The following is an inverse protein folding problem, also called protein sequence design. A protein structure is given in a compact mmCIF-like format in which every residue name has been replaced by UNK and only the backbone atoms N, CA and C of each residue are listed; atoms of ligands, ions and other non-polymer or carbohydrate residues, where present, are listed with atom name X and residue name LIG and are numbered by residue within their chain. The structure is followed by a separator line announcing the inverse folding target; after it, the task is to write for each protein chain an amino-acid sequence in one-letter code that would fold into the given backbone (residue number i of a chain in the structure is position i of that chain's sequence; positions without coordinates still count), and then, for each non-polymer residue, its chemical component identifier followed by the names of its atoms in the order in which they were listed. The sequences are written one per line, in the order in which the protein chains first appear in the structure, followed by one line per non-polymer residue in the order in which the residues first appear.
data_IF_791587808139
#
_entry.id   IF_791587808139
#
_cell.length_a   1.000
_cell.length_b   1.000
_cell.length_c   1.000
_cell.angle_alpha   90.00
_cell.angle_beta   90.00
_cell.angle_gamma   90.00
#
_symmetry.space_group_name_H-M   'P 1'
#
loop_
_entity.id
_entity.type
_entity.pdbx_description
1 polymer ?
#
# COMPACT_ATOMS: atom_id res chain seq x y z
N UNK A 1 -8.61 6.94 32.78
CA UNK A 1 -8.87 7.60 31.33
C UNK A 1 -7.79 7.26 30.91
N UNK A 2 -7.53 6.93 29.83
CA UNK A 2 -6.50 6.25 28.68
C UNK A 2 -5.83 8.01 28.62
N UNK A 3 -4.78 8.04 29.08
CA UNK A 3 -4.15 9.30 29.00
C UNK A 3 -3.34 9.44 27.42
N UNK A 4 -4.38 9.50 26.21
CA UNK A 4 -4.21 9.99 25.02
C UNK A 4 -3.99 11.17 24.44
N UNK A 5 -2.98 11.53 23.66
CA UNK A 5 -2.54 12.52 23.16
C UNK A 5 -1.90 12.17 21.94
N UNK A 6 -2.59 12.87 20.98
CA UNK A 6 -2.00 12.76 19.26
C UNK A 6 -0.12 13.39 19.34
N UNK A 7 0.21 14.08 20.15
CA UNK A 7 1.38 14.46 20.42
C UNK A 7 2.37 12.95 20.16
N UNK A 8 1.58 12.23 21.46
CA UNK A 8 2.98 10.57 21.36
C UNK A 8 2.59 10.11 20.42
N UNK A 9 1.44 10.04 19.44
CA UNK A 9 1.45 9.09 18.19
C UNK A 9 3.19 9.33 17.14
N UNK A 10 3.41 7.87 16.97
CA UNK A 10 4.69 7.91 16.11
C UNK A 10 4.61 6.95 15.08
N UNK A 11 5.17 7.10 14.05
CA UNK A 11 5.25 6.52 12.83
C UNK A 11 5.98 5.67 12.54
N UNK A 12 6.93 5.32 13.61
CA UNK A 12 7.51 3.99 13.29
C UNK A 12 6.89 2.80 13.59
N UNK A 13 7.13 1.45 12.36
CA UNK A 13 8.51 1.23 12.02
C UNK A 13 8.76 2.33 10.76
N UNK A 14 7.95 2.95 10.15
CA UNK A 14 7.71 3.60 9.08
C UNK A 14 9.12 4.77 9.22
N UNK A 15 9.45 5.55 8.26
CA UNK A 15 10.28 6.38 8.41
C UNK A 15 9.65 7.35 9.43
N UNK A 16 10.60 7.82 10.22
CA UNK A 16 10.86 9.25 11.19
C UNK A 16 11.67 10.14 10.23
N UNK A 17 11.45 11.81 10.68
CA UNK A 17 12.17 12.67 10.36
C UNK A 17 11.28 13.51 10.87
N UNK A 18 12.32 14.93 11.28
CA UNK A 18 11.70 16.32 12.18
C UNK A 18 10.67 16.91 11.46
N UNK A 19 10.46 17.16 9.76
CA UNK A 19 9.23 17.04 9.01
C UNK A 19 8.13 16.23 9.23
N UNK A 20 8.03 14.90 9.61
CA UNK A 20 7.10 13.77 9.06
C UNK A 20 6.51 13.81 10.42
N UNK A 21 5.48 13.53 10.09
CA UNK A 21 4.14 13.59 11.60
C UNK A 21 3.55 12.42 11.40
N UNK A 22 2.95 11.75 12.56
CA UNK A 22 2.16 10.57 12.74
C UNK A 22 0.84 11.42 12.23
N UNK A 23 0.66 12.54 12.71
CA UNK A 23 -0.88 13.37 12.59
C UNK A 23 -0.96 14.49 11.86
N UNK A 24 -1.83 14.28 11.03
CA UNK A 24 -2.13 16.09 10.42
C UNK A 24 -3.31 16.31 10.59
N UNK A 25 -3.43 18.01 10.21
CA UNK A 25 -5.29 18.47 10.89
C UNK A 25 -6.11 17.90 9.99
N UNK A 26 -6.21 16.61 8.93
CA UNK A 26 -7.24 16.11 8.55
C UNK A 26 -7.51 15.21 9.38
N UNK A 27 -6.78 14.12 9.89
CA UNK A 27 -6.96 13.44 11.21
C UNK A 27 -8.05 13.77 12.47
N UNK A 28 -7.79 15.00 12.62
CA UNK A 28 -8.40 16.13 13.38
C UNK A 28 -9.69 16.26 13.04
N UNK A 29 -9.14 16.51 11.96
CA UNK A 29 -11.25 17.14 10.91
C UNK A 29 -11.92 16.14 10.98
N UNK A 30 -11.67 14.82 10.59
CA UNK A 30 -12.21 13.52 10.54
C UNK A 30 -12.72 13.46 11.79
N UNK A 31 -11.95 13.40 13.03
CA UNK A 31 -12.92 13.09 14.00
C UNK A 31 -14.09 14.42 14.66
N UNK A 32 -13.64 15.81 14.38
CA UNK A 32 -14.89 16.21 14.77
C UNK A 32 -15.72 16.04 13.88
N UNK A 33 -15.69 16.07 13.18
CA UNK A 33 -16.67 15.89 12.13
C UNK A 33 -18.22 14.95 12.10
N UNK A 34 -17.26 13.96 12.95
CA UNK A 34 -17.35 12.42 12.83
C UNK A 34 -17.94 12.63 14.35
N UNK A 35 -18.41 13.54 15.46
CA UNK A 35 -18.03 13.51 16.84
C UNK A 35 -19.80 12.81 17.04
N UNK A 36 -20.25 13.31 16.41
CA UNK A 36 -21.96 12.93 16.64
C UNK A 36 -22.49 11.86 16.26
N UNK A 37 -22.09 11.35 14.88
CA UNK A 37 -22.47 9.59 14.67
C UNK A 37 -20.97 8.74 15.76
N UNK A 38 -20.10 9.15 15.63
CA UNK A 38 -19.40 8.16 16.91
C UNK A 38 -20.20 8.50 17.96
N UNK A 39 -20.37 8.95 18.44
CA UNK A 39 -21.46 8.97 19.98
C UNK A 39 -22.52 8.34 19.89
N UNK A 40 -22.79 7.98 18.68
CA UNK A 40 -24.22 7.34 18.57
C UNK A 40 -23.84 5.37 18.45
N UNK A 41 -22.63 5.04 17.95
CA UNK A 41 -22.35 4.20 17.50
C UNK A 41 -22.25 3.22 18.07
N UNK A 42 -22.66 2.25 18.12
CA UNK A 42 -22.29 0.64 19.10
C UNK A 42 -21.38 0.14 18.88
N UNK A 43 -20.92 -0.65 19.59
CA UNK A 43 -20.04 -2.10 19.69
C UNK A 43 -19.54 -2.64 18.41
N UNK A 44 -18.50 -2.52 17.85
CA UNK A 44 -18.04 -3.05 16.16
C UNK A 44 -18.49 -2.33 15.19
N UNK A 45 -19.52 -1.46 15.37
CA UNK A 45 -20.15 -0.16 14.19
C UNK A 45 -19.24 1.09 13.31
N UNK A 46 -18.06 0.89 13.61
CA UNK A 46 -17.10 2.09 13.16
C UNK A 46 -16.29 0.94 12.65
N UNK A 47 -15.70 1.36 11.53
CA UNK A 47 -14.75 1.33 10.29
C UNK A 47 -13.79 2.01 10.14
N UNK A 48 -12.88 1.92 10.15
CA UNK A 48 -11.51 2.97 9.66
C UNK A 48 -10.49 2.07 8.58
N UNK A 49 -10.71 3.30 7.70
CA UNK A 49 -9.65 3.03 6.32
C UNK A 49 -8.99 3.95 6.35
N UNK A 50 -7.37 3.14 5.58
CA UNK A 50 -6.25 4.30 5.89
C UNK A 50 -5.94 4.78 7.19
N UNK A 51 -6.17 4.65 8.15
CA UNK A 51 -5.62 5.16 8.95
C UNK A 51 -3.97 5.20 9.17
N UNK A 52 -3.35 6.08 8.76
CA UNK A 52 -1.63 5.93 8.50
C UNK A 52 -0.79 5.07 10.09
N UNK A 53 -1.18 5.90 11.00
CA UNK A 53 -0.97 5.73 12.13
C UNK A 53 -1.10 5.22 13.17
N UNK A 54 -2.89 5.23 13.27
CA UNK A 54 -3.66 5.16 14.29
C UNK A 54 -4.00 6.40 15.32
N UNK A 55 -4.21 7.33 14.16
CA UNK A 55 -4.82 9.08 14.35
C UNK A 55 -6.20 8.68 14.75
N UNK A 56 -7.03 8.21 13.92
CA UNK A 56 -8.15 8.03 13.66
C UNK A 56 -8.89 6.61 14.50
N UNK A 57 -8.24 5.77 14.85
CA UNK A 57 -8.54 4.77 15.56
C UNK A 57 -8.98 4.52 16.86
N UNK A 58 -7.65 5.65 17.57
CA UNK A 58 -6.88 5.96 18.75
C UNK A 58 -8.06 6.88 18.75
N UNK A 59 -8.34 8.02 18.52
CA UNK A 59 -9.00 9.09 18.70
C UNK A 59 -10.78 8.45 19.02
N UNK A 60 -10.65 7.83 17.80
CA UNK A 60 -12.26 7.63 18.31
C UNK A 60 -12.70 7.03 19.15
N UNK A 61 -11.48 5.53 19.96
CA UNK A 61 -11.33 5.07 20.63
C UNK A 61 -11.33 5.58 21.82
N UNK A 62 -10.34 6.44 22.17
CA UNK A 62 -9.98 7.66 23.46
C UNK A 62 -11.40 8.79 23.53
N UNK A 63 -11.64 9.49 22.45
CA UNK A 63 -12.25 10.87 22.65
C UNK A 63 -14.06 10.57 22.43
N UNK A 64 -14.13 9.28 21.62
CA UNK A 64 -15.66 8.94 21.51
C UNK A 64 -16.32 8.05 22.11
N UNK A 65 -15.28 7.37 22.85
CA UNK A 65 -15.74 6.03 23.23
C UNK A 65 -16.03 4.68 22.34
N UNK A 66 -15.79 4.68 21.17
CA UNK A 66 -15.53 3.41 20.38
C UNK A 66 -15.10 2.48 20.65
N UNK A 67 -15.41 0.96 19.86
CA UNK A 67 -14.93 -0.66 21.20
C UNK A 67 -15.58 -1.01 19.38
N UNK A 68 -14.85 -2.32 19.76
CA UNK A 68 -15.04 -3.12 18.50
C UNK A 68 -14.09 -2.77 17.32
N UNK A 69 -13.19 -1.53 17.27
CA UNK A 69 -13.29 -0.95 16.19
C UNK A 69 -12.55 -1.80 14.27
N UNK A 70 -13.15 -1.54 13.81
CA UNK A 70 -12.23 -2.48 12.37
C UNK A 70 -11.76 -1.77 12.02
N UNK A 71 -10.45 -2.29 11.67
CA UNK A 71 -9.03 -1.10 10.66
C UNK A 71 -8.64 -1.79 9.44
N UNK A 72 -8.82 -1.04 8.19
CA UNK A 72 -7.70 -1.92 7.42
C UNK A 72 -6.81 -0.83 7.05
N UNK A 73 -5.83 -0.79 6.73
CA UNK A 73 -4.94 -0.70 6.13
C UNK A 73 -3.80 -1.17 4.96
N UNK A 74 -3.82 -0.36 3.96
CA UNK A 74 -2.89 -1.19 2.63
C UNK A 74 -1.50 -1.46 3.10
N UNK A 75 -0.82 -0.48 3.98
CA UNK A 75 0.60 -0.43 4.08
C UNK A 75 0.98 -1.50 5.48
N UNK A 76 1.57 -2.16 5.45
CA UNK A 76 2.05 -3.15 6.54
C UNK A 76 2.99 -2.26 7.68
N UNK A 77 3.61 -1.44 7.49
CA UNK A 77 4.12 -0.40 8.72
C UNK A 77 3.48 0.36 8.98
N UNK A 78 2.17 0.99 8.39
CA UNK A 78 0.61 1.22 8.93
C UNK A 78 0.22 0.52 10.13
N UNK A 79 0.20 -0.44 10.05
CA UNK A 79 -0.58 -1.78 10.87
C UNK A 79 0.29 -1.81 12.06
N UNK A 80 1.68 -2.00 11.68
CA UNK A 80 2.72 -2.00 13.09
C UNK A 80 2.64 -0.55 13.56
N UNK A 81 2.61 0.59 13.11
CA UNK A 81 2.28 1.86 13.67
C UNK A 81 1.73 1.99 14.77
N UNK A 82 0.15 1.49 13.71
CA UNK A 82 -1.08 1.38 14.61
C UNK A 82 -0.79 0.91 16.22
N UNK A 83 -0.24 -0.42 15.71
CA UNK A 83 -0.24 -1.64 17.01
C UNK A 83 0.65 -0.90 18.04
N UNK A 84 1.60 -0.03 17.43
CA UNK A 84 2.86 -0.06 18.94
C UNK A 84 2.00 1.44 19.46
N UNK A 85 1.13 2.30 18.72
CA UNK A 85 0.38 3.39 19.14
C UNK A 85 -0.52 2.96 19.88
N UNK A 86 -1.27 2.32 19.53
CA UNK A 86 -2.22 1.37 20.84
C UNK A 86 -1.57 1.11 22.19
N UNK A 87 -0.82 0.26 21.97
CA UNK A 87 0.09 -0.33 23.67
C UNK A 87 0.43 0.74 24.03
N UNK A 88 0.97 1.58 23.98
CA UNK A 88 1.75 3.05 24.52
C UNK A 88 0.29 3.69 25.04
N UNK A 89 -0.70 3.69 24.13
CA UNK A 89 -2.09 4.37 24.75
C UNK A 89 -2.93 3.78 25.53
N UNK A 90 -2.82 2.21 25.48
CA UNK A 90 -3.59 1.46 26.65
C UNK A 90 -4.64 0.98 26.02
N UNK A 91 -4.91 1.17 24.70
CA UNK A 91 -5.93 0.79 23.45
C UNK A 91 -5.72 -0.55 22.70
N UNK A 92 -4.56 -0.99 23.11
CA UNK A 92 -4.50 -2.29 22.28
C UNK A 92 -6.31 -3.41 22.03
N UNK A 93 -7.10 -3.04 23.03
CA UNK A 93 -8.36 -4.14 22.79
C UNK A 93 -9.31 -3.40 22.15
N UNK A 94 -9.17 -2.15 21.69
CA UNK A 94 -9.99 -0.93 21.29
C UNK A 94 -10.43 -0.98 19.86
N UNK A 95 -9.79 -2.01 19.18
CA UNK A 95 -9.87 -2.50 17.58
C UNK A 95 -9.35 -3.84 16.99
N UNK A 96 -9.19 -3.88 15.98
CA UNK A 96 -8.84 -5.27 15.40
C UNK A 96 -8.67 -5.07 13.75
N UNK A 97 -7.35 -5.38 13.04
CA UNK A 97 -7.12 -5.40 11.94
C UNK A 97 -7.70 -6.11 11.32
N UNK A 98 -8.11 -6.10 9.61
CA UNK A 98 -8.55 -6.77 8.99
C UNK A 98 -8.67 -5.93 6.93
N UNK A 99 -8.25 -7.56 6.32
CA UNK A 99 -8.66 -7.14 5.55
C UNK A 99 -9.84 -6.56 4.62
N UNK A 100 -9.50 -5.82 3.28
CA UNK A 100 -10.74 -5.12 2.90
C UNK A 100 -11.58 -6.10 2.14
N UNK A 101 -13.31 -6.39 2.79
CA UNK A 101 -14.29 -6.95 2.31
C UNK A 101 -15.45 -7.06 3.43
N UNK A 102 -16.30 -8.14 3.30
CA UNK A 102 -17.28 -8.31 4.32
C UNK A 102 -17.32 -8.25 5.34
N UNK A 103 -16.19 -8.82 5.94
CA UNK A 103 -15.88 -9.32 7.45
C UNK A 103 -15.64 -7.54 7.84
N UNK A 104 -14.80 -6.83 7.45
CA UNK A 104 -14.50 -6.06 8.05
C UNK A 104 -15.66 -4.67 8.19
N UNK A 105 -16.38 -4.30 6.61
CA UNK A 105 -17.59 -3.78 6.81
C UNK A 105 -19.10 -4.21 7.11
N UNK A 106 -19.28 -5.53 7.56
CA UNK A 106 -20.53 -6.22 8.15
C UNK A 106 -21.48 -5.17 8.87
N UNK A 107 -22.47 -4.34 8.85
CA UNK A 107 -23.33 -3.76 10.12
C UNK A 107 -22.30 -2.48 10.46
N UNK A 108 -21.22 -2.19 9.77
CA UNK A 108 -20.76 -0.94 10.04
C UNK A 108 -21.71 -0.02 9.46
N UNK A 109 -21.53 1.38 10.38
CA UNK A 109 -22.69 2.60 10.23
C UNK A 109 -21.65 3.79 10.20
N UNK A 110 -20.58 3.82 10.54
CA UNK A 110 -19.77 4.85 10.94
C UNK A 110 -18.36 4.54 10.09
N UNK A 111 -18.07 4.48 8.81
CA UNK A 111 -17.03 4.62 7.86
C UNK A 111 -15.97 5.68 7.95
N UNK A 112 -15.04 5.94 8.71
CA UNK A 112 -13.52 6.94 8.72
C UNK A 112 -12.59 6.69 7.42
N UNK A 113 -12.32 7.85 6.55
CA UNK A 113 -11.44 7.39 5.62
C UNK A 113 -10.57 8.25 5.90
N UNK A 114 -9.28 8.02 5.74
CA UNK A 114 -7.98 8.70 5.30
C UNK A 114 -8.06 8.64 4.13
N UNK A 115 -8.28 10.24 3.37
CA UNK A 115 -8.29 9.91 1.27
C UNK A 115 -7.41 9.34 1.16
N UNK A 116 -7.52 8.51 0.17
CA UNK A 116 -6.05 7.80 -0.45
C UNK A 116 -5.80 8.82 -1.55
N UNK A 117 -4.96 8.67 -2.01
CA UNK A 117 -3.91 9.66 -3.31
C UNK A 117 -4.81 8.84 -4.69
N UNK A 118 -4.58 7.64 -4.68
CA UNK A 118 -5.02 6.87 -5.89
C UNK A 118 -6.38 6.89 -5.64
N UNK A 119 -7.57 7.67 -7.09
CA UNK A 119 -9.01 7.35 -7.01
C UNK A 119 -9.55 6.06 -7.85
N UNK A 120 -8.62 5.20 -8.00
CA UNK A 120 -9.21 3.51 -8.11
C UNK A 120 -8.90 2.93 -6.28
N UNK A 121 -7.97 3.47 -5.70
CA UNK A 121 -8.30 2.78 -4.14
C UNK A 121 -9.34 3.57 -3.66
N UNK A 122 -9.99 4.72 -4.20
CA UNK A 122 -11.52 5.47 -3.34
C UNK A 122 -12.49 4.96 -4.38
N UNK A 123 -12.42 4.39 -5.29
CA UNK A 123 -13.61 3.62 -6.26
C UNK A 123 -13.68 2.19 -5.67
N UNK A 124 -12.24 1.70 -5.43
CA UNK A 124 -12.45 0.29 -4.68
C UNK A 124 -13.34 0.12 -3.18
N UNK A 125 -12.80 1.49 -2.07
CA UNK A 125 -12.95 1.32 -0.90
C UNK A 125 -14.80 1.91 -1.42
N UNK A 126 -15.24 2.61 -1.76
CA UNK A 126 -16.59 2.82 -1.97
C UNK A 126 -17.28 1.69 -2.46
N UNK A 127 -16.87 0.95 -3.77
CA UNK A 127 -17.88 -0.31 -4.10
C UNK A 127 -17.89 -1.09 -2.75
N UNK A 128 -16.64 -1.51 -1.90
CA UNK A 128 -16.57 -2.41 -0.74
C UNK A 128 -17.78 -1.95 0.13
N UNK A 129 -18.04 -0.49 0.28
CA UNK A 129 -18.74 0.10 1.61
C UNK A 129 -20.06 -0.07 1.16
N UNK A 130 -20.22 0.42 -0.33
CA UNK A 130 -21.29 0.07 -0.51
C UNK A 130 -22.32 -1.32 -0.62
N UNK A 131 -21.63 -2.22 -0.90
CA UNK A 131 -22.09 -3.45 -1.02
C UNK A 131 -21.95 -4.31 0.30
N UNK A 132 -21.63 -4.40 1.36
CA UNK A 132 -21.05 -4.96 2.60
C UNK A 132 -21.36 -4.25 3.98
N UNK A 133 -21.76 -2.94 3.82
CA UNK A 133 -21.85 -1.95 5.28
C UNK A 133 -23.22 -1.58 5.22
N UNK A 134 -23.80 -1.17 6.65
CA UNK A 134 -25.03 -0.96 6.79
C UNK A 134 -26.11 -0.26 5.80
N UNK A 135 -27.39 0.23 5.58
CA UNK A 135 -27.90 0.22 4.69
C UNK A 135 -27.79 2.68 5.06
N UNK A 136 -28.19 2.64 6.24
CA UNK A 136 -27.62 3.50 7.24
C UNK A 136 -25.76 4.14 7.07
N UNK A 137 -25.42 3.48 6.50
CA UNK A 137 -23.76 3.95 6.61
C UNK A 137 -23.86 5.01 6.34
N UNK A 138 -22.84 6.26 7.33
CA UNK A 138 -22.29 7.19 6.97
C UNK A 138 -20.17 7.11 6.64
N UNK A 139 -20.75 7.60 5.54
CA UNK A 139 -18.75 7.65 5.44
C UNK A 139 -18.11 8.78 5.70
N UNK A 140 -17.18 9.23 6.19
CA UNK A 140 -16.18 10.19 6.71
C UNK A 140 -15.01 10.30 6.22
N UNK A 141 -14.75 10.88 5.14
CA UNK A 141 -13.89 10.60 4.20
C UNK A 141 -12.81 12.39 4.14
N UNK A 142 -11.72 12.44 4.43
CA UNK A 142 -11.14 13.32 4.63
C UNK A 142 -9.26 13.16 4.03
N UNK A 143 -9.33 15.03 4.36
CA UNK A 143 -7.35 14.54 3.47
C UNK A 143 -6.90 16.41 3.18
N UNK A 144 -5.72 16.16 3.26
CA UNK A 144 -5.00 17.78 3.09
C UNK A 144 -5.64 18.42 1.12
N UNK A 145 -6.31 19.21 1.55
CA UNK A 145 -6.80 19.97 0.20
C UNK A 145 -5.90 19.75 -1.02
N UNK A 146 -4.64 19.95 -0.85
CA UNK A 146 -3.58 19.97 -1.79
C UNK A 146 -3.61 18.29 -2.20
N UNK A 147 -4.04 17.66 -1.92
CA UNK A 147 -3.96 15.98 -2.47
C UNK A 147 -5.47 16.05 -2.64
N UNK A 148 -6.59 16.82 -2.48
CA UNK A 148 -8.06 16.41 -2.85
C UNK A 148 -8.28 16.76 -4.72
N UNK A 149 -8.70 16.46 -5.10
CA UNK A 149 -9.19 16.89 -6.59
C UNK A 149 -10.73 16.31 -6.59
N UNK A 150 -11.64 17.70 -7.65
CA UNK A 150 -12.91 17.35 -7.38
C UNK A 150 -13.02 16.28 -8.40
N UNK A 151 -12.66 15.55 -8.93
CA UNK A 151 -12.65 13.78 -8.89
C UNK A 151 -12.73 12.63 -8.31
N UNK A 152 -12.71 13.03 -6.92
CA UNK A 152 -12.60 12.45 -5.50
C UNK A 152 -14.43 12.31 -5.47
N UNK A 153 -14.96 13.66 -5.51
CA UNK A 153 -16.21 13.48 -5.40
C UNK A 153 -17.40 13.22 -6.66
N UNK A 154 -16.71 12.62 -7.68
CA UNK A 154 -17.42 12.16 -8.90
C UNK A 154 -17.35 10.66 -8.30
N UNK A 155 -16.18 10.22 -8.40
CA UNK A 155 -16.14 8.74 -7.28
C UNK A 155 -17.20 8.04 -6.35
N UNK A 156 -16.93 8.98 -5.39
CA UNK A 156 -17.94 9.10 -4.26
C UNK A 156 -19.68 9.09 -4.83
N UNK A 157 -19.81 9.61 -5.80
CA UNK A 157 -21.09 10.12 -6.12
C UNK A 157 -21.64 8.67 -7.19
N UNK A 158 -20.74 7.80 -7.78
CA UNK A 158 -21.37 6.43 -8.50
C UNK A 158 -21.82 5.66 -7.48
N UNK A 159 -21.05 5.60 -5.83
CA UNK A 159 -21.21 4.21 -5.16
C UNK A 159 -22.52 4.96 -4.01
N UNK A 160 -22.47 6.41 -3.80
CA UNK A 160 -23.26 7.25 -2.79
C UNK A 160 -24.68 8.12 -3.48
N UNK A 161 -25.50 8.25 -2.68
CA UNK A 161 -26.81 8.77 -3.50
C UNK A 161 -26.52 10.42 -2.79
N UNK A 162 -26.10 10.45 -1.36
CA UNK A 162 -25.67 11.62 -0.77
C UNK A 162 -24.39 11.82 -0.76
N UNK A 163 -23.93 13.30 -1.04
CA UNK A 163 -22.10 13.61 -1.10
C UNK A 163 -22.37 15.31 -0.29
N UNK A 164 -22.11 15.60 0.75
CA UNK A 164 -21.72 16.95 1.69
C UNK A 164 -20.41 17.33 1.77
N UNK A 165 -20.04 17.98 1.34
CA UNK A 165 -17.96 18.06 1.33
C UNK A 165 -18.43 20.08 2.54
N UNK A 166 -17.73 19.81 3.80
CA UNK A 166 -17.19 20.47 4.15
C UNK A 166 -16.57 21.77 4.26
N UNK A 167 -16.79 22.84 4.99
CA UNK A 167 -15.87 24.09 4.81
C UNK A 167 -14.17 23.53 5.26
N UNK A 168 -13.19 24.39 4.62
CA UNK A 168 -12.11 24.25 4.43
C UNK A 168 -11.71 24.39 6.01
N UNK A 169 -10.68 23.46 6.23
CA UNK A 169 -9.85 24.13 8.14
C UNK A 169 -8.77 23.58 8.07
N UNK A 170 -8.08 24.31 8.55
CA UNK A 170 -6.11 24.03 8.28
C UNK A 170 -5.79 23.61 7.40
N UNK A 171 -6.22 24.02 5.96
CA UNK A 171 -5.79 23.11 5.09
C UNK A 171 -6.22 21.95 4.53
N UNK A 172 -7.12 21.46 5.07
CA UNK A 172 -7.52 19.83 5.12
C UNK A 172 -9.53 20.40 5.11
N UNK A 173 -10.26 19.09 4.50
CA UNK A 173 -11.62 18.92 4.10
C UNK A 173 -12.08 17.69 3.98
N UNK A 174 -13.11 17.53 4.58
CA UNK A 174 -13.84 16.40 5.06
C UNK A 174 -14.96 15.76 3.77
N UNK A 175 -15.36 15.21 3.27
CA UNK A 175 -16.16 14.85 2.22
C UNK A 175 -17.03 13.74 2.96
N UNK A 176 -18.30 13.57 3.37
CA UNK A 176 -19.35 13.46 4.20
C UNK A 176 -20.20 12.49 2.83
N UNK A 177 -20.08 11.28 2.65
CA UNK A 177 -21.33 10.55 2.11
C UNK A 177 -22.01 9.58 2.45
N UNK A 178 -23.23 9.09 2.13
CA UNK A 178 -24.60 8.48 2.71
C UNK A 178 -25.25 7.81 1.32
N UNK A 179 -26.47 7.30 1.93
CA UNK A 179 -26.94 6.32 1.33
C UNK A 179 -26.50 6.25 0.42
N UNK A 180 -25.84 4.37 0.55
CA UNK A 180 -25.31 3.67 -0.58
C UNK A 180 -26.48 3.25 -1.81
N UNK A 181 -26.02 3.18 -2.75
CA UNK A 181 -26.69 3.09 -4.35
C UNK A 181 -26.87 1.07 -4.10
N UNK A 182 -28.19 1.08 -3.74
CA UNK A 182 -28.17 -0.26 -3.83
C UNK A 182 -28.48 -0.35 -5.48
N UNK A 183 -27.54 -1.37 -6.31
CA UNK A 183 -28.06 -1.96 -7.68
C UNK A 183 -29.13 -2.72 -7.63
N UNK A 184 -30.24 -2.14 -7.96
CA UNK A 184 -31.25 -3.45 -8.55
C UNK A 184 -31.19 -3.86 -9.69
N UNK A 185 -29.69 -3.63 -10.65
CA UNK A 185 -29.08 -4.92 -11.88
C UNK A 185 -28.03 -4.87 -12.12
N UNK A 186 -27.13 -4.35 -10.88
CA UNK A 186 -25.57 -4.98 -11.54
C UNK A 186 -26.10 -5.78 -10.52
N UNK A 187 -24.20 -6.94 -10.96
CA UNK A 187 -24.31 -8.17 -10.05
C UNK A 187 -23.78 -7.44 -8.68
N UNK A 188 -24.33 -8.20 -7.82
CA UNK A 188 -23.21 -8.08 -6.34
C UNK A 188 -21.75 -8.38 -6.74
N UNK A 189 -21.36 -8.25 -7.30
CA UNK A 189 -19.79 -8.72 -7.81
C UNK A 189 -19.22 -7.79 -8.29
N UNK A 190 -17.45 -7.42 -7.23
CA UNK A 190 -17.16 -7.02 -7.29
C UNK A 190 -16.15 -6.75 -8.49
N UNK A 191 -16.40 -5.25 -9.43
CA UNK A 191 -15.19 -5.33 -10.28
C UNK A 191 -13.97 -5.36 -10.09
N UNK A 192 -13.36 -5.27 -9.02
CA UNK A 192 -11.92 -5.58 -8.64
C UNK A 192 -11.41 -7.15 -8.07
N UNK A 193 -10.05 -7.60 -8.52
CA UNK A 193 -9.57 -6.74 -9.14
C UNK A 193 -9.28 -6.22 -10.38
N UNK A 194 -9.13 -4.89 -11.33
CA UNK A 194 -9.12 -5.06 -12.42
C UNK A 194 -8.01 -5.90 -13.19
N UNK A 195 -8.45 -6.71 -14.32
CA UNK A 195 -7.28 -7.10 -15.13
C UNK A 195 -7.32 -6.72 -16.50
N UNK A 196 -6.56 -6.33 -17.02
CA UNK A 196 -5.66 -6.16 -18.54
C UNK A 196 -4.58 -7.40 -18.87
N UNK A 197 -4.98 -7.70 -20.24
CA UNK A 197 -4.23 -8.24 -21.26
C UNK A 197 -2.67 -7.49 -21.65
N UNK A 198 -1.59 -7.52 -21.46
CA UNK A 198 -0.75 -7.12 -21.79
C UNK A 198 0.07 -8.29 -23.08
N UNK A 199 -0.30 -8.16 -24.14
CA UNK A 199 0.10 -9.01 -25.31
C UNK A 199 1.75 -9.15 -25.58
N UNK A 200 2.45 -7.68 -25.42
CA UNK A 200 3.67 -7.80 -25.39
C UNK A 200 4.63 -8.79 -24.58
N UNK A 201 4.16 -8.26 -23.35
CA UNK A 201 4.30 -9.75 -22.82
C UNK A 201 4.19 -11.26 -22.33
N UNK A 202 3.18 -10.94 -22.96
CA UNK A 202 2.33 -12.61 -23.02
C UNK A 202 1.93 -12.59 -21.41
N UNK A 203 1.36 -11.64 -20.72
CA UNK A 203 0.90 -11.85 -19.49
C UNK A 203 -0.73 -10.78 -18.82
N UNK A 204 -0.84 -11.31 -18.46
CA UNK A 204 -2.46 -10.80 -17.85
C UNK A 204 -2.26 -9.88 -16.37
N UNK A 205 -2.31 -8.86 -16.23
CA UNK A 205 -2.20 -8.26 -15.58
C UNK A 205 -3.39 -8.00 -14.44
N UNK A 206 -3.24 -8.58 -13.45
CA UNK A 206 -4.63 -8.22 -11.92
C UNK A 206 -4.08 -7.17 -11.41
N UNK A 207 -4.92 -5.85 -10.85
CA UNK A 207 -4.99 -4.99 -9.79
C UNK A 207 -6.31 -4.40 -9.20
N UNK A 208 -5.99 -4.14 -7.87
CA UNK A 208 -6.47 -3.83 -6.94
C UNK A 208 -6.23 -2.39 -7.09
N UNK A 209 -7.14 -1.32 -6.53
CA UNK A 209 -7.10 -0.24 -6.92
C UNK A 209 -5.97 1.01 -5.97
N UNK A 210 -5.13 0.45 -5.05
CA UNK A 210 -4.36 0.91 -4.23
C UNK A 210 -3.01 0.32 -4.89
N UNK A 211 -2.84 -0.95 -5.73
CA UNK A 211 -1.84 -1.20 -6.29
C UNK A 211 -0.82 0.10 -7.06
N UNK A 212 0.45 0.20 -6.97
CA UNK A 212 0.81 1.08 -7.88
C UNK A 212 1.06 0.38 -9.26
N UNK A 213 1.11 1.58 -10.43
CA UNK A 213 0.44 1.46 -11.71
C UNK A 213 -0.21 0.95 -11.93
N UNK A 214 -1.79 0.29 -11.12
CA UNK A 214 -2.70 -1.00 -11.33
C UNK A 214 -2.27 -1.50 -12.42
N UNK A 215 -3.34 -2.25 -12.99
CA UNK A 215 -3.06 -3.30 -14.15
C UNK A 215 -2.46 -2.81 -15.14
N UNK A 216 -1.39 -1.73 -15.43
CA UNK A 216 -0.50 -1.41 -16.35
C UNK A 216 0.88 -1.37 -15.98
N UNK A 217 1.91 -1.49 -16.51
CA UNK A 217 3.83 -1.72 -16.69
C UNK A 217 3.92 -0.45 -15.88
N UNK A 218 4.70 0.02 -15.57
CA UNK A 218 5.39 1.10 -14.97
C UNK A 218 6.47 1.44 -15.91
N UNK A 219 7.06 2.55 -16.63
CA UNK A 219 7.73 2.78 -17.69
C UNK A 219 9.61 2.20 -16.62
N UNK A 220 9.35 2.59 -15.65
CA UNK A 220 10.75 1.96 -14.85
C UNK A 220 10.67 0.47 -14.81
N UNK A 221 9.69 -0.15 -14.47
CA UNK A 221 9.68 -1.69 -14.89
C UNK A 221 10.05 -1.97 -16.32
N UNK A 222 9.36 -1.03 -16.94
CA UNK A 222 9.17 -1.98 -18.89
C UNK A 222 10.88 -1.50 -19.01
N UNK A 223 11.99 -0.83 -18.78
CA UNK A 223 12.83 -0.20 -18.86
C UNK A 223 13.92 -0.94 -18.21
N UNK A 224 13.81 -2.11 -17.16
CA UNK A 224 14.14 -3.26 -16.72
C UNK A 224 14.44 -4.27 -16.64
N UNK A 225 13.28 -4.58 -17.73
CA UNK A 225 12.66 -5.65 -18.44
C UNK A 225 13.93 -6.20 -19.75
N UNK A 226 14.04 -4.71 -20.14
CA UNK A 226 15.31 -4.91 -21.40
C UNK A 226 16.52 -5.70 -20.90
N UNK A 227 17.09 -6.02 -19.45
CA UNK A 227 17.80 -6.49 -19.24
C UNK A 227 17.70 -7.85 -18.52
N UNK A 228 16.76 -8.55 -18.60
CA UNK A 228 16.47 -9.41 -18.01
C UNK A 228 17.21 -10.50 -18.51
N UNK A 229 17.85 -10.96 -19.87
CA UNK A 229 18.64 -12.26 -20.35
C UNK A 229 19.89 -11.95 -19.78
N UNK A 230 20.67 -11.13 -19.44
CA UNK A 230 21.41 -10.83 -18.69
C UNK A 230 21.50 -11.17 -16.75
N UNK A 231 20.77 -10.90 -16.14
CA UNK A 231 20.60 -10.91 -14.63
C UNK A 231 20.84 -12.33 -14.25
N UNK A 232 21.99 -12.83 -13.31
CA UNK A 232 22.64 -13.95 -12.94
C UNK A 232 21.79 -14.96 -13.57
N UNK A 233 22.44 -15.77 -14.82
CA UNK A 233 21.73 -16.75 -15.28
C UNK A 233 21.21 -18.31 -14.82
N UNK A 234 22.26 -18.32 -14.40
CA UNK A 234 22.70 -19.38 -13.38
C UNK A 234 21.57 -19.79 -12.06
N UNK A 235 21.33 -18.32 -11.66
CA UNK A 235 20.21 -18.31 -10.79
C UNK A 235 18.89 -19.38 -11.07
N UNK A 236 18.67 -20.30 -9.35
CA UNK A 236 17.46 -21.04 -9.16
C UNK A 236 16.65 -20.32 -8.17
N UNK A 237 17.01 -19.36 -7.51
CA UNK A 237 15.93 -18.70 -6.87
C UNK A 237 16.36 -16.94 -7.17
N UNK A 238 15.00 -15.63 -6.87
CA UNK A 238 15.12 -14.27 -7.49
C UNK A 238 13.79 -13.91 -6.21
N UNK A 239 14.40 -12.90 -5.78
CA UNK A 239 13.44 -12.14 -4.99
C UNK A 239 12.52 -10.86 -6.44
N UNK A 240 11.71 -10.10 -6.35
CA UNK A 240 11.09 -9.58 -6.95
C UNK A 240 10.14 -8.31 -5.48
N UNK A 241 11.52 -7.46 -5.13
CA UNK A 241 11.67 -6.40 -3.77
C UNK A 241 10.60 -5.38 -4.39
N UNK A 242 9.32 -5.06 -3.41
CA UNK A 242 8.46 -3.76 -3.72
C UNK A 242 7.79 -4.56 -5.28
N UNK A 243 7.21 -5.74 -5.25
CA UNK A 243 6.36 -6.19 -6.26
C UNK A 243 5.46 -5.41 -7.22
N UNK A 244 4.56 -4.49 -6.26
CA UNK A 244 3.37 -3.99 -7.01
C UNK A 244 2.33 -5.62 -7.40
N UNK A 245 2.47 -5.45 -8.71
CA UNK A 245 1.33 -6.26 -9.84
C UNK A 245 2.03 -7.71 -10.03
N UNK A 246 3.79 -7.46 -9.40
CA UNK A 246 4.42 -8.84 -9.75
C UNK A 246 4.34 -9.05 -11.34
N UNK A 247 4.44 -7.72 -11.74
CA UNK A 247 5.03 -8.06 -13.17
C UNK A 247 6.83 -9.00 -13.57
N UNK A 248 7.22 -8.22 -12.59
CA UNK A 248 8.80 -8.72 -12.99
C UNK A 248 8.72 -10.18 -12.34
N UNK A 249 8.24 -10.38 -11.23
CA UNK A 249 8.44 -11.81 -10.80
C UNK A 249 7.53 -12.75 -11.61
N UNK A 250 6.83 -12.13 -12.53
CA UNK A 250 5.88 -13.33 -13.39
C UNK A 250 6.75 -13.40 -14.65
N UNK A 251 6.96 -12.02 -15.15
CA UNK A 251 8.21 -12.54 -16.60
C UNK A 251 9.24 -12.99 -15.92
N UNK A 252 10.04 -12.95 -14.94
CA UNK A 252 11.57 -14.16 -14.50
C UNK A 252 11.00 -14.85 -14.28
N UNK A 253 9.47 -15.83 -13.86
CA UNK A 253 9.34 -17.18 -13.75
C UNK A 253 8.65 -17.46 -15.30
N UNK A 254 8.32 -16.82 -16.22
CA UNK A 254 7.70 -16.84 -17.18
C UNK A 254 9.19 -17.20 -18.11
N UNK A 255 9.84 -16.63 -18.30
CA UNK A 255 10.88 -16.80 -18.69
C UNK A 255 11.78 -17.82 -18.61
N UNK A 256 12.08 -17.81 -17.35
CA UNK A 256 12.97 -19.54 -16.78
C UNK A 256 11.94 -20.09 -15.60
N UNK A 257 11.81 -21.58 -16.54
CA UNK A 257 10.71 -22.53 -16.25
C UNK A 257 11.35 -23.13 -14.81
N UNK A 258 12.91 -23.05 -14.62
CA UNK A 258 13.47 -23.68 -13.16
C UNK A 258 13.59 -22.72 -12.45
N UNK A 259 13.23 -21.51 -12.61
CA UNK A 259 13.67 -20.57 -11.34
C UNK A 259 11.78 -20.52 -10.39
N UNK A 260 12.75 -20.82 -9.16
CA UNK A 260 11.68 -20.25 -8.23
C UNK A 260 11.54 -18.42 -7.66
N UNK A 261 10.90 -17.56 -7.82
CA UNK A 261 10.40 -16.54 -7.52
C UNK A 261 9.65 -16.37 -6.00
N UNK A 262 10.21 -15.41 -4.90
CA UNK A 262 9.16 -14.52 -4.10
C UNK A 262 9.35 -13.38 -4.33
N UNK A 263 7.83 -12.87 -4.24
CA UNK A 263 7.75 -11.70 -4.51
C UNK A 263 6.97 -10.99 -3.01
N UNK A 264 7.55 -9.74 -2.65
CA UNK A 264 7.37 -9.22 -1.43
C UNK A 264 7.44 -7.55 -1.49
N UNK A 265 6.41 -7.91 -0.97
CA UNK A 265 5.55 -6.20 -0.82
C UNK A 265 4.98 -5.73 0.39
N UNK A 266 4.99 -4.49 0.93
CA UNK A 266 4.31 -4.20 2.00
C UNK A 266 2.89 -4.11 2.02
N UNK A 267 2.36 -3.10 1.00
CA UNK A 267 1.00 -3.22 0.47
C UNK A 267 0.24 -4.86 0.00
N UNK A 268 -0.90 -4.29 0.76
CA UNK A 268 -1.68 -5.29 0.92
C UNK A 268 -2.77 -5.46 -0.34
N UNK A 269 -2.83 -4.62 -0.73
CA UNK A 269 -3.38 -4.28 -2.35
C UNK A 269 -2.25 -4.67 -3.16
N UNK A 270 -1.35 -4.58 -3.43
CA UNK A 270 -0.09 -5.15 -4.30
C UNK A 270 0.10 -6.60 -4.28
N UNK A 271 0.02 -7.19 -3.08
CA UNK A 271 0.11 -8.88 -2.80
C UNK A 271 -0.92 -9.18 -3.37
N UNK A 272 -2.11 -8.72 -2.90
CA UNK A 272 -3.83 -9.55 -3.68
C UNK A 272 -3.26 -9.45 -5.24
N UNK A 273 -2.88 -8.31 -5.75
CA UNK A 273 -3.00 -7.65 -7.47
C UNK A 273 -1.59 -9.19 -7.85
N UNK A 274 -0.56 -9.10 -6.86
CA UNK A 274 0.34 -10.07 -7.43
C UNK A 274 -0.15 -11.55 -7.70
N UNK A 275 -0.97 -11.95 -6.28
CA UNK A 275 -1.18 -13.58 -6.23
C UNK A 275 -2.62 -13.38 -7.43
N UNK A 276 -2.98 -12.58 -7.74
CA UNK A 276 -4.31 -12.67 -8.71
C UNK A 276 -3.67 -12.84 -10.10
N UNK A 277 -2.31 -12.24 -10.40
CA UNK A 277 -1.64 -11.96 -11.63
C UNK A 277 -1.07 -13.33 -11.77
N UNK A 278 -0.54 -14.15 -10.78
CA UNK A 278 0.54 -15.53 -10.87
C UNK A 278 -0.85 -16.39 -11.01
N UNK A 279 -1.63 -16.53 -10.60
CA UNK A 279 -3.02 -17.38 -11.05
C UNK A 279 -3.38 -17.13 -12.25
N UNK A 280 -3.21 -16.14 -13.18
CA UNK A 280 -4.07 -15.35 -13.85
C UNK A 280 -3.04 -15.97 -15.37
N UNK A 281 -1.75 -16.39 -14.89
CA UNK A 281 -0.88 -16.93 -15.55
C UNK A 281 -0.29 -18.09 -16.09
N UNK A 282 -0.70 -18.73 -14.55
CA UNK A 282 -0.57 -20.23 -14.39
C UNK A 282 0.86 -20.51 -13.07
N UNK A 283 1.12 -19.42 -12.79
CA UNK A 283 2.66 -19.57 -11.97
C UNK A 283 2.18 -19.28 -10.79
N UNK A 284 1.66 -20.03 -10.01
CA UNK A 284 1.56 -19.82 -8.37
C UNK A 284 1.95 -20.85 -7.66
N UNK A 285 2.51 -21.72 -8.39
CA UNK A 285 3.18 -23.06 -8.24
C UNK A 285 4.67 -22.46 -8.00
N UNK A 286 5.25 -21.38 -8.67
CA UNK A 286 6.45 -21.08 -8.76
C UNK A 286 6.90 -19.12 -8.17
N UNK A 287 6.02 -18.54 -8.15
CA UNK A 287 5.98 -17.68 -7.24
C UNK A 287 5.03 -17.50 -6.19
N UNK A 288 5.89 -17.50 -4.93
CA UNK A 288 5.29 -17.34 -4.05
C UNK A 288 5.12 -15.93 -3.54
N UNK A 289 4.13 -15.01 -3.34
CA UNK A 289 3.75 -13.93 -2.87
C UNK A 289 3.91 -13.80 -1.62
N UNK A 290 4.31 -12.74 -0.85
CA UNK A 290 4.34 -12.59 0.20
C UNK A 290 4.04 -11.01 1.00
N UNK A 291 3.31 -10.65 1.89
CA UNK A 291 3.42 -9.42 2.62
C UNK A 291 4.49 -9.83 3.38
N UNK A 292 5.46 -8.45 3.36
CA UNK A 292 6.55 -8.77 3.95
C UNK A 292 7.03 -6.57 4.21
N UNK A 293 7.66 -6.39 5.16
CA UNK A 293 8.17 -5.08 5.11
C UNK A 293 9.50 -5.18 4.38
N UNK A 294 10.03 -5.07 3.24
CA UNK A 294 11.33 -5.31 2.53
C UNK A 294 11.25 -6.59 2.73
N UNK A 295 12.60 -6.94 3.47
CA UNK A 295 13.09 -8.69 3.10
C UNK A 295 13.44 -8.69 4.66
N UNK A 296 12.15 -8.64 5.87
CA UNK A 296 12.37 -8.87 7.18
C UNK A 296 12.47 -10.10 7.33
N UNK A 297 11.31 -10.87 6.48
CA UNK A 297 10.96 -12.00 6.26
C UNK A 297 12.07 -13.82 6.15
N UNK A 298 13.13 -12.66 5.58
CA UNK A 298 13.81 -13.68 4.46
C UNK A 298 15.09 -13.69 5.19
N UNK A 299 15.72 -14.95 5.18
CA UNK A 299 17.59 -15.50 5.90
C UNK A 299 18.03 -14.60 5.47
N UNK A 300 19.07 -14.35 5.96
CA UNK A 300 20.67 -13.46 5.68
C UNK A 300 20.84 -14.85 4.48
N UNK A 301 21.99 -14.43 3.38
CA UNK A 301 22.43 -15.14 2.48
C UNK A 301 21.62 -15.93 1.81
N UNK A 302 20.30 -15.59 1.31
CA UNK A 302 19.71 -16.90 0.62
C UNK A 302 18.64 -16.58 -0.14
N UNK A 303 19.06 -15.53 -1.20
CA UNK A 303 18.67 -15.06 -2.91
C UNK A 303 19.98 -15.06 -3.46
N UNK A 304 20.19 -15.49 -4.59
CA UNK A 304 20.83 -15.94 -5.63
C UNK A 304 20.20 -14.20 -6.90
N UNK A 305 19.26 -13.53 -6.68
CA UNK A 305 19.00 -13.07 -7.70
C UNK A 305 17.85 -12.00 -6.49
N UNK A 306 17.90 -10.77 -6.92
CA UNK A 306 17.01 -9.88 -6.18
C UNK A 306 16.82 -8.59 -7.47
N UNK A 307 15.51 -8.27 -7.84
CA UNK A 307 15.28 -7.42 -8.28
C UNK A 307 14.16 -6.60 -8.00
N UNK A 308 14.38 -4.91 -8.21
CA UNK A 308 14.04 -3.82 -7.19
C UNK A 308 13.67 -2.89 -8.58
N UNK A 309 12.36 -2.25 -8.13
CA UNK A 309 11.96 -1.04 -8.64
C UNK A 309 11.26 -0.44 -7.63
N UNK A 310 11.92 0.49 -6.41
CA UNK A 310 11.85 1.21 -5.60
C UNK A 310 10.88 1.98 -5.89
N UNK A 311 10.18 2.71 -4.37
CA UNK A 311 9.20 3.94 -4.87
C UNK A 311 9.37 5.08 -4.62
N UNK A 312 9.17 5.80 -6.18
CA UNK A 312 9.57 7.19 -6.67
C UNK A 312 8.65 7.97 -6.43
N UNK A 313 7.25 8.33 -6.02
CA UNK A 313 6.49 9.30 -5.69
C UNK A 313 5.61 9.42 -4.33
N UNK A 314 6.34 9.31 -3.56
CA UNK A 314 6.54 9.85 -1.65
C UNK A 314 7.27 10.45 -1.89
N UNK A 315 7.31 11.75 -2.19
CA UNK A 315 7.95 13.11 -1.77
C UNK A 315 9.64 12.81 -1.20
N UNK A 316 10.60 13.74 -1.80
CA UNK A 316 12.14 13.62 -2.04
C UNK A 316 13.06 13.26 -0.73
N UNK A 317 12.68 13.61 0.63
CA UNK A 317 12.79 12.58 1.55
C UNK A 317 12.52 11.60 2.02
N UNK A 318 11.44 11.35 2.08
CA UNK A 318 10.82 10.11 1.95
C UNK A 318 11.35 8.87 1.56
N UNK A 319 11.72 9.31 0.10
CA UNK A 319 12.07 8.24 -1.04
C UNK A 319 13.39 7.98 -0.97
N UNK A 320 14.73 8.72 -0.08
CA UNK A 320 15.73 8.50 0.29
C UNK A 320 15.75 7.21 1.62
N UNK A 321 14.67 7.47 2.31
CA UNK A 321 14.61 6.61 3.41
C UNK A 321 13.91 5.12 2.93
N UNK A 322 12.85 5.10 2.38
CA UNK A 322 12.45 3.99 2.05
C UNK A 322 13.42 2.82 1.09
N UNK A 323 14.09 4.10 0.13
CA UNK A 323 15.12 3.31 -0.94
C UNK A 323 16.42 2.57 -0.50
N UNK A 324 16.92 3.29 0.61
CA UNK A 324 18.12 2.76 1.70
C UNK A 324 17.62 1.39 2.70
N UNK A 325 16.62 1.69 3.16
CA UNK A 325 15.64 0.76 3.66
C UNK A 325 15.84 -1.12 2.84
N UNK A 326 15.53 -0.39 1.89
CA UNK A 326 15.26 -1.62 1.25
C UNK A 326 16.63 -2.32 0.28
N UNK A 327 17.51 -1.20 -0.15
CA UNK A 327 19.32 -1.59 -0.63
C UNK A 327 19.59 -2.31 0.72
N UNK A 328 19.23 -2.00 1.98
CA UNK A 328 20.19 -2.81 3.44
C UNK A 328 19.62 -3.97 3.52
N UNK A 329 18.57 -4.20 3.53
CA UNK A 329 18.00 -5.72 3.32
C UNK A 329 18.32 -6.43 1.82
N UNK A 330 17.95 -5.79 1.10
CA UNK A 330 19.11 -6.83 -0.21
C UNK A 330 20.37 -6.31 -0.03
N UNK A 331 21.29 -5.90 0.48
CA UNK A 331 22.44 -6.01 0.66
C UNK A 331 22.78 -7.26 2.09
N UNK A 332 21.78 -7.65 2.73
CA UNK A 332 21.50 -8.68 4.17
C UNK A 332 21.19 -10.08 3.75
N UNK A 333 20.03 -10.05 2.58
CA UNK A 333 19.71 -11.24 1.98
C UNK A 333 20.44 -11.78 0.77
N UNK A 334 21.12 -10.87 -0.10
CA UNK A 334 21.75 -11.60 -1.23
C UNK A 334 23.51 -12.70 -0.31
N UNK A 335 23.04 -13.61 -1.05
CA UNK A 335 24.30 -14.47 -0.93
C UNK A 335 25.56 -13.88 -1.47
N UNK A 336 26.90 -14.12 -1.03
CA UNK A 336 28.64 -13.94 -1.68
C UNK A 336 28.03 -14.06 -3.07
N UNK A 337 28.22 -12.99 -4.22
CA UNK A 337 28.35 -13.46 -5.63
C UNK A 337 26.99 -13.25 -5.90
N UNK A 338 25.79 -13.46 -5.60
CA UNK A 338 24.07 -13.00 -6.04
C UNK A 338 24.16 -11.49 -6.41
N UNK A 339 23.35 -10.89 -7.36
CA UNK A 339 23.13 -10.01 -7.95
C UNK A 339 22.04 -9.41 -7.37
N UNK A 340 21.54 -8.04 -7.06
CA UNK A 340 21.38 -6.95 -6.97
C UNK A 340 20.40 -6.17 -8.43
N UNK A 341 19.58 -6.45 -9.21
CA UNK A 341 19.17 -5.55 -9.96
C UNK A 341 18.27 -4.33 -9.61
N UNK A 342 19.00 -3.03 -9.96
CA UNK A 342 17.65 -2.40 -9.56
C UNK A 342 17.68 -1.19 -10.90
N UNK A 343 16.96 -0.47 -10.64
CA UNK A 343 15.87 0.50 -11.44
C UNK A 343 15.84 1.69 -10.55
N UNK A 344 16.22 3.15 -11.19
CA UNK A 344 16.01 4.31 -10.74
C UNK A 344 15.85 5.32 -11.57
N UNK A 345 15.18 6.51 -11.27
CA UNK A 345 15.26 7.54 -11.90
C UNK A 345 16.59 8.63 -11.76
N UNK A 346 17.11 8.43 -12.95
CA UNK A 346 18.14 9.30 -13.41
C UNK A 346 19.07 9.75 -12.00
N UNK A 347 18.02 11.08 -11.87
CA UNK A 347 18.48 12.10 -10.86
C UNK A 347 18.82 11.91 -9.17
N UNK A 348 18.00 10.39 -9.11
CA UNK A 348 18.40 10.37 -7.56
C UNK A 348 19.79 9.81 -7.15
N UNK A 349 20.46 9.13 -8.40
CA UNK A 349 21.65 9.06 -8.04
C UNK A 349 21.80 8.00 -6.64
N UNK A 350 21.35 6.98 -6.97
CA UNK A 350 21.35 5.83 -5.62
C UNK A 350 22.63 5.15 -5.87
N UNK A 351 23.49 4.84 -6.65
CA UNK A 351 25.07 4.15 -6.97
C UNK A 351 25.72 4.22 -5.96
N UNK A 352 26.31 5.32 -5.02
CA UNK A 352 27.24 5.26 -4.14
C UNK A 352 26.34 4.07 -3.06
N UNK A 353 24.79 4.40 -2.79
CA UNK A 353 24.30 4.24 -1.50
C UNK A 353 24.58 2.26 -2.07
N UNK A 354 24.09 2.18 -2.97
CA UNK A 354 24.35 0.91 -3.57
C UNK A 354 25.61 0.35 -3.00
N UNK A 355 26.45 0.73 -3.73
CA UNK A 355 27.82 0.28 -3.44
C UNK A 355 27.94 0.11 -1.69
N UNK A 356 28.03 0.97 -1.20
CA UNK A 356 28.41 0.91 0.44
C UNK A 356 27.25 -0.26 1.28
N UNK A 357 25.95 -0.41 0.26
CA UNK A 357 25.17 -1.04 1.25
C UNK A 357 25.09 -2.63 1.01
N UNK A 358 25.11 -3.07 -0.19
CA UNK A 358 25.17 -4.02 -1.34
C UNK A 358 26.43 -4.40 -1.44
N UNK A 359 27.05 -3.87 -2.23
CA UNK A 359 28.41 -3.81 -2.51
C UNK A 359 28.49 -3.54 -3.92
N UNK A 360 30.00 -3.88 -4.87
CA UNK A 360 30.41 -3.45 -5.67
C UNK A 360 29.50 -3.51 -7.04
N UNK A 361 29.02 -1.78 -7.20
CA UNK A 361 28.02 -1.75 -8.30
C UNK A 361 28.30 -0.92 -9.45
N UNK A 362 28.02 -1.38 -10.78
CA UNK A 362 28.25 -1.33 -12.03
C UNK A 362 26.77 -0.85 -12.81
N UNK A 363 27.01 0.74 -13.39
CA UNK A 363 26.02 1.13 -14.35
C UNK A 363 26.09 0.27 -15.58
N UNK A 364 24.56 -0.88 -15.73
CA UNK A 364 24.50 -1.47 -17.32
C UNK A 364 23.73 -1.10 -17.88
N UNK A 365 22.44 -0.11 -17.69
CA UNK A 365 22.11 0.66 -18.81
C UNK A 365 21.69 2.02 -18.02
N UNK A 366 21.34 3.27 -19.38
CA UNK A 366 21.10 4.34 -18.95
C UNK A 366 19.97 5.09 -19.99
N UNK A 367 19.28 5.58 -20.08
CA UNK A 367 18.54 6.49 -20.82
C UNK A 367 17.99 7.95 -20.40
N UNK A 368 17.11 8.99 -20.80
CA UNK A 368 16.89 10.16 -20.71
C UNK A 368 16.57 9.92 -19.02
N UNK A 369 15.33 9.27 -18.76
CA UNK A 369 14.45 8.96 -17.02
C UNK A 369 15.25 8.12 -16.18
N UNK A 370 15.91 6.72 -16.59
CA UNK A 370 16.20 5.68 -15.64
C UNK A 370 17.64 4.83 -16.01
N UNK A 371 18.03 4.73 -14.95
CA UNK A 371 19.49 4.06 -14.78
C UNK A 371 19.28 2.84 -14.23
N UNK A 372 20.27 1.77 -15.02
CA UNK A 372 20.00 0.37 -14.39
C UNK A 372 21.28 0.20 -13.75
N UNK A 373 21.38 -0.65 -12.68
CA UNK A 373 22.37 -1.42 -11.97
C UNK A 373 22.44 -2.70 -11.92
N UNK A 374 23.51 -3.39 -11.83
CA UNK A 374 23.72 -4.06 -10.99
C UNK A 374 24.61 -4.02 -9.56
N UNK A 375 24.47 -4.81 -8.47
CA UNK A 375 25.51 -5.10 -7.39
C UNK A 375 25.49 -6.12 -6.80
N UNK A 376 26.64 -6.78 -6.30
CA UNK A 376 27.34 -7.78 -6.28
C UNK A 376 27.08 -8.44 -4.96
N UNK A 377 26.53 -8.73 -4.54
CA UNK A 377 26.55 -9.13 -2.74
C UNK A 377 27.91 -9.86 -2.09
N UNK A 378 28.55 -9.19 -0.74
CA UNK A 378 29.71 -9.46 -0.71
C UNK A 378 30.03 -10.64 0.06
#
# INVERSE_FOLDING_TARGET
MPDFSFDRLRRFPDVEADNLFAVDASDRLILDEAAGVLAEAGSGEVVVIEDRYGALTLGAAALAGARGIRVHQDVLSGELALALNAADAGLADSYHSLILGEELLADARVVLIQLPRSLAALDEFADAIRRFAAPDVVVIAGGRIKHMTPTMNAVLRRHFGELQISSARQKSRVLRAAAPIASATEPTVSTWPNSVEHADLGLTICAHGAAFAGATVDIGTRYLLEFLDRMKTDARSAIDLGCGTGVLAATLARRRPALRVIATDQSAAAVASARATMVANALADRVTVVRDDALQSQPDASAELIVLNPPFHIGSSVHAGIALKLFEDAGRVLQPGGELWSVWNTHLGYRPALTRLVGPTHQVGRNAKFTVTVSTGR
#
